data_IF_588156400331
#
_entry.id   IF_588156400331
#
_cell.length_a   1.000
_cell.length_b   1.000
_cell.length_c   1.000
_cell.angle_alpha   90.00
_cell.angle_beta   90.00
_cell.angle_gamma   90.00
#
_symmetry.space_group_name_H-M   'P 1'
#
loop_
_entity.id
_entity.type
_entity.pdbx_description
1 polymer ?
#
# COMPACT_ATOMS: atom_id res chain seq x y z
N UNK A 1 -24.23 -20.40 17.97
CA UNK A 1 -24.98 -21.25 19.10
C UNK A 1 -23.79 -22.01 19.64
N UNK A 2 -23.02 -21.87 21.03
CA UNK A 2 -22.60 -22.71 21.65
C UNK A 2 -23.35 -23.71 22.44
N UNK A 3 -22.83 -25.33 22.46
CA UNK A 3 -23.20 -26.02 23.71
C UNK A 3 -22.27 -26.19 24.43
N UNK A 4 -23.23 -25.84 25.63
CA UNK A 4 -22.20 -26.23 27.59
C UNK A 4 -22.82 -27.22 27.82
N UNK A 5 -21.68 -28.08 28.55
CA UNK A 5 -21.90 -28.96 29.47
C UNK A 5 -21.75 -29.02 30.79
N UNK A 6 -23.25 -29.49 31.17
CA UNK A 6 -23.54 -29.23 32.68
C UNK A 6 -23.13 -30.23 33.76
N UNK A 7 -22.26 -30.31 34.59
CA UNK A 7 -22.31 -31.22 35.38
C UNK A 7 -22.41 -31.31 36.92
N UNK A 8 -23.53 -31.68 37.45
CA UNK A 8 -24.62 -32.40 37.47
C UNK A 8 -25.70 -31.46 36.90
N UNK A 9 -26.23 -32.53 35.69
CA UNK A 9 -27.61 -31.47 35.32
C UNK A 9 -28.56 -31.12 36.32
N UNK A 10 -29.22 -29.86 36.63
CA UNK A 10 -30.40 -29.04 37.43
C UNK A 10 -31.57 -29.91 36.83
N UNK A 11 -32.90 -30.15 37.31
CA UNK A 11 -33.97 -30.44 37.17
C UNK A 11 -34.99 -29.46 36.32
N UNK A 12 -35.65 -29.83 35.15
CA UNK A 12 -36.19 -28.64 34.28
C UNK A 12 -35.65 -27.51 33.49
N UNK A 13 -35.45 -27.05 32.73
CA UNK A 13 -36.74 -27.21 31.34
C UNK A 13 -35.82 -26.90 30.23
N UNK A 14 -35.95 -27.65 28.90
CA UNK A 14 -35.85 -27.03 27.77
C UNK A 14 -35.99 -27.79 26.26
N UNK A 15 -36.46 -27.25 25.27
CA UNK A 15 -37.28 -28.04 24.21
C UNK A 15 -36.31 -27.28 22.87
N UNK A 16 -35.85 -27.80 22.05
CA UNK A 16 -35.55 -27.21 20.88
C UNK A 16 -36.78 -27.60 20.05
N UNK A 17 -36.74 -26.19 18.97
CA UNK A 17 -37.73 -26.52 17.72
C UNK A 17 -37.06 -26.25 16.38
N UNK A 18 -37.15 -26.76 15.45
CA UNK A 18 -36.60 -26.44 14.21
C UNK A 18 -36.82 -25.63 14.20
N UNK A 19 -36.41 -24.80 12.82
CA UNK A 19 -36.82 -23.50 12.51
C UNK A 19 -38.02 -23.19 11.46
N UNK A 20 -37.85 -24.92 11.18
CA UNK A 20 -39.70 -24.63 9.54
C UNK A 20 -40.77 -24.84 10.70
N UNK A 21 -40.53 -24.59 11.57
CA UNK A 21 -41.63 -25.75 12.71
C UNK A 21 -41.30 -27.03 13.30
N UNK A 22 -42.10 -27.82 13.94
CA UNK A 22 -42.38 -28.84 14.55
C UNK A 22 -42.63 -29.30 15.86
N UNK A 23 -42.24 -30.53 15.99
CA UNK A 23 -42.47 -30.76 17.94
C UNK A 23 -41.58 -30.98 18.24
N UNK A 24 -41.58 -29.99 19.45
CA UNK A 24 -40.30 -29.78 20.63
C UNK A 24 -39.75 -30.95 20.80
N UNK A 25 -38.64 -31.35 20.59
CA UNK A 25 -37.36 -32.32 21.49
C UNK A 25 -37.25 -32.00 22.80
N UNK A 26 -37.17 -33.38 23.45
CA UNK A 26 -36.65 -33.03 24.75
C UNK A 26 -35.12 -33.44 24.84
N UNK A 27 -34.64 -32.69 25.51
CA UNK A 27 -33.06 -32.96 25.78
C UNK A 27 -32.46 -32.58 27.02
N UNK A 28 -33.08 -32.99 28.24
CA UNK A 28 -32.67 -33.38 29.46
C UNK A 28 -32.15 -34.26 29.02
N UNK A 29 -32.34 -35.45 28.91
CA UNK A 29 -31.55 -36.52 29.12
C UNK A 29 -30.07 -36.49 28.42
N UNK A 30 -29.41 -35.59 28.17
CA UNK A 30 -28.58 -35.62 27.15
C UNK A 30 -27.29 -34.36 27.42
N UNK A 31 -27.53 -34.06 28.17
CA UNK A 31 -26.44 -33.32 29.33
C UNK A 31 -26.38 -31.83 28.62
N UNK A 32 -27.09 -31.24 27.63
CA UNK A 32 -26.62 -30.08 26.77
C UNK A 32 -27.42 -28.83 27.03
N UNK A 33 -26.88 -27.29 26.92
CA UNK A 33 -27.96 -26.64 26.65
C UNK A 33 -27.78 -25.94 25.97
N UNK A 34 -29.11 -24.85 24.87
CA UNK A 34 -28.50 -24.01 24.05
C UNK A 34 -28.84 -23.17 24.94
N UNK A 35 -27.71 -22.49 24.64
CA UNK A 35 -27.61 -21.09 24.67
C UNK A 35 -28.09 -20.06 23.50
N UNK A 36 -29.52 -19.67 23.60
CA UNK A 36 -29.71 -18.54 22.79
C UNK A 36 -29.49 -17.01 23.29
N UNK A 37 -28.82 -16.29 22.90
CA UNK A 37 -28.43 -15.03 23.48
C UNK A 37 -29.24 -14.30 22.37
N UNK A 38 -30.52 -13.78 23.11
CA UNK A 38 -31.20 -12.85 21.69
C UNK A 38 -30.93 -11.63 22.40
N UNK A 39 -29.96 -10.46 22.01
CA UNK A 39 -29.91 -8.73 22.64
C UNK A 39 -31.23 -8.73 21.66
N UNK A 40 -32.42 -8.31 22.06
CA UNK A 40 -33.80 -7.55 21.98
C UNK A 40 -33.20 -5.93 21.48
N UNK A 41 -32.60 -5.81 20.30
CA UNK A 41 -32.52 -4.35 20.00
C UNK A 41 -33.44 -3.75 19.81
N UNK A 42 -33.26 -2.14 20.54
CA UNK A 42 -34.74 -1.43 20.41
C UNK A 42 -35.36 -1.11 18.98
N UNK A 43 -36.65 -0.93 18.65
CA UNK A 43 -37.10 -1.40 17.58
C UNK A 43 -36.73 0.42 16.66
N UNK A 44 -36.17 0.47 15.21
CA UNK A 44 -36.02 1.38 15.01
C UNK A 44 -36.77 2.36 14.53
N UNK A 45 -37.17 3.68 14.89
CA UNK A 45 -38.22 4.61 14.66
C UNK A 45 -38.67 5.28 13.42
N UNK A 46 -37.67 5.07 12.58
CA UNK A 46 -38.04 4.77 10.95
C UNK A 46 -37.33 4.47 10.10
N UNK A 47 -37.73 4.30 9.05
CA UNK A 47 -36.93 3.53 7.76
C UNK A 47 -35.64 4.07 7.60
N UNK A 48 -34.83 2.95 7.53
CA UNK A 48 -33.62 3.07 7.07
C UNK A 48 -33.47 3.85 5.60
N UNK A 49 -31.93 4.62 5.60
CA UNK A 49 -31.60 5.02 4.24
C UNK A 49 -31.33 3.60 3.46
N UNK A 50 -31.33 3.91 1.79
CA UNK A 50 -31.03 2.82 1.40
C UNK A 50 -29.89 3.73 -0.09
N UNK A 51 -29.67 2.88 -0.65
CA UNK A 51 -28.71 2.68 -2.04
C UNK A 51 -27.19 3.45 -1.06
N UNK A 52 -27.19 3.39 -0.33
CA UNK A 52 -25.56 4.10 0.10
C UNK A 52 -24.25 3.56 -0.69
N UNK A 53 -24.07 4.72 -1.34
CA UNK A 53 -22.78 4.46 -2.31
C UNK A 53 -22.13 5.85 -2.15
N UNK A 54 -20.44 5.03 -1.95
CA UNK A 54 -19.29 5.81 -2.30
C UNK A 54 -18.75 6.51 -3.32
N UNK A 55 -18.68 7.69 -3.71
CA UNK A 55 -18.06 8.18 -5.57
C UNK A 55 -16.91 9.27 -5.38
N UNK A 56 -16.49 9.62 -6.36
CA UNK A 56 -15.33 10.44 -6.15
C UNK A 56 -14.23 10.66 -5.31
N UNK A 57 -13.66 9.71 -4.67
CA UNK A 57 -12.73 8.95 -3.90
C UNK A 57 -11.22 9.88 -4.11
N UNK A 58 -11.05 10.29 -2.67
CA UNK A 58 -9.48 11.22 -3.10
C UNK A 58 -9.00 10.97 -1.35
N UNK A 59 -7.86 10.65 -1.79
CA UNK A 59 -6.85 10.71 -0.70
C UNK A 59 -7.53 11.23 1.32
N UNK A 60 -8.30 12.42 1.00
CA UNK A 60 -9.08 12.47 2.29
C UNK A 60 -10.60 12.70 2.44
N UNK A 61 -10.78 12.50 1.18
CA UNK A 61 -12.17 12.14 1.65
C UNK A 61 -13.00 11.18 0.57
N UNK A 62 -14.48 11.25 0.35
CA UNK A 62 -15.33 10.90 -0.54
C UNK A 62 -16.75 11.57 -0.44
N UNK A 63 -17.23 11.63 -1.89
CA UNK A 63 -18.94 12.08 -2.06
C UNK A 63 -19.84 10.59 -1.92
N UNK A 64 -20.44 10.65 -0.59
CA UNK A 64 -21.53 9.74 -0.43
C UNK A 64 -22.66 10.20 -1.24
N UNK A 65 -23.40 9.41 -1.45
CA UNK A 65 -25.18 9.17 -1.85
C UNK A 65 -25.96 8.42 -1.38
N UNK A 66 -27.11 8.57 -0.29
CA UNK A 66 -27.71 8.08 -0.14
C UNK A 66 -29.43 8.35 -0.63
N UNK A 67 -30.62 7.41 -0.33
CA UNK A 67 -31.95 7.66 -0.66
C UNK A 67 -32.63 7.75 0.53
N UNK A 68 -33.35 8.50 0.98
CA UNK A 68 -33.87 8.61 2.60
C UNK A 68 -35.78 8.21 2.29
N UNK A 69 -35.91 6.56 2.37
CA UNK A 69 -37.32 6.37 2.65
C UNK A 69 -38.29 7.06 3.47
N UNK A 70 -37.74 7.27 4.70
CA UNK A 70 -38.65 8.20 5.84
C UNK A 70 -38.65 9.58 5.78
N UNK A 71 -38.04 10.19 4.85
CA UNK A 71 -38.33 11.88 4.78
C UNK A 71 -37.74 12.58 6.06
N UNK A 72 -36.79 11.57 6.66
CA UNK A 72 -36.28 12.17 7.81
C UNK A 72 -35.63 13.60 7.53
N UNK A 73 -35.00 14.12 6.83
CA UNK A 73 -34.34 15.76 6.64
C UNK A 73 -33.37 15.77 7.23
N UNK A 74 -32.45 14.55 7.82
CA UNK A 74 -31.08 14.47 8.82
C UNK A 74 -30.86 13.23 9.21
N UNK A 75 -29.10 13.15 8.87
CA UNK A 75 -28.81 11.99 8.72
C UNK A 75 -27.90 12.09 10.11
N UNK A 76 -27.07 10.79 10.08
CA UNK A 76 -26.12 10.63 10.89
C UNK A 76 -24.92 9.76 10.09
N UNK A 77 -23.87 10.30 8.95
CA UNK A 77 -22.66 9.02 8.52
C UNK A 77 -21.65 9.08 10.02
N UNK A 78 -21.42 7.72 9.93
CA UNK A 78 -20.67 7.38 10.86
C UNK A 78 -19.59 6.30 10.18
N UNK A 79 -18.41 7.02 10.39
CA UNK A 79 -17.39 6.16 9.74
C UNK A 79 -16.02 6.22 10.61
N UNK A 80 -15.16 4.79 10.26
CA UNK A 80 -13.89 4.40 11.02
C UNK A 80 -13.11 3.52 10.00
N UNK A 81 -12.17 3.18 10.96
CA UNK A 81 -11.46 1.57 10.16
C UNK A 81 -12.35 0.37 10.47
N UNK A 82 -11.57 -0.13 9.03
CA UNK A 82 -12.83 -1.63 8.89
C UNK A 82 -12.55 -2.33 10.11
N UNK A 83 -14.17 -2.85 10.25
CA UNK A 83 -15.00 -3.77 10.66
C UNK A 83 -14.97 -3.28 12.49
N UNK A 84 -14.83 -1.92 12.38
CA UNK A 84 -15.58 -1.02 13.73
C UNK A 84 -16.57 -1.39 14.13
N UNK A 85 -17.48 -1.14 15.15
CA UNK A 85 -19.25 -1.06 15.48
C UNK A 85 -19.51 0.13 15.30
N UNK A 86 -20.25 0.52 14.55
CA UNK A 86 -20.89 1.66 14.50
C UNK A 86 -22.06 2.53 15.74
N UNK A 87 -22.24 1.15 16.31
CA UNK A 87 -23.08 1.50 17.68
C UNK A 87 -22.47 1.99 18.74
N UNK A 88 -21.00 1.82 18.85
CA UNK A 88 -20.03 1.99 19.75
C UNK A 88 -18.67 2.83 19.40
N UNK A 89 -18.37 3.04 18.57
CA UNK A 89 -16.89 3.11 17.40
C UNK A 89 -17.76 3.98 16.34
N UNK A 90 -16.52 4.78 15.76
CA UNK A 90 -15.98 5.33 15.05
C UNK A 90 -16.36 7.27 14.77
N UNK A 91 -16.30 7.98 14.05
CA UNK A 91 -16.48 9.31 13.87
C UNK A 91 -18.09 9.06 13.52
N UNK A 92 -18.69 10.11 14.03
CA UNK A 92 -19.88 10.70 13.93
C UNK A 92 -20.20 12.02 13.22
N UNK A 93 -20.93 12.60 11.72
CA UNK A 93 -21.17 13.70 11.36
C UNK A 93 -22.13 13.81 10.93
N UNK A 94 -23.05 14.98 11.64
CA UNK A 94 -24.62 15.09 11.08
C UNK A 94 -24.73 15.95 9.85
N UNK A 95 -26.05 15.62 9.23
CA UNK A 95 -25.88 16.24 7.50
C UNK A 95 -27.54 16.29 7.48
N UNK A 96 -27.91 17.07 6.80
CA UNK A 96 -29.17 17.33 5.98
C UNK A 96 -29.30 17.35 4.35
N UNK A 97 -28.10 16.72 3.96
CA UNK A 97 -27.74 16.83 2.28
C UNK A 97 -27.19 15.12 1.74
N UNK A 98 -28.13 14.95 0.72
CA UNK A 98 -26.96 13.65 -0.39
C UNK A 98 -27.38 14.28 -1.40
N UNK A 99 -26.22 13.85 -2.37
CA UNK A 99 -24.99 13.86 -2.30
C UNK A 99 -23.92 14.60 -0.56
N UNK A 100 -23.34 14.12 0.08
CA UNK A 100 -22.65 14.96 0.97
C UNK A 100 -20.85 14.15 0.80
N UNK A 101 -20.30 14.90 1.02
CA UNK A 101 -18.64 15.12 0.65
C UNK A 101 -18.13 14.92 2.34
N UNK A 102 -17.57 13.96 2.52
CA UNK A 102 -16.81 13.50 3.39
C UNK A 102 -15.47 14.08 3.29
N UNK A 103 -15.11 14.18 4.04
CA UNK A 103 -13.59 15.19 4.32
C UNK A 103 -12.90 14.55 5.59
N UNK A 104 -11.50 15.42 5.77
CA UNK A 104 -10.39 14.91 6.47
C UNK A 104 -10.17 12.89 6.91
N UNK A 105 -10.35 12.25 6.05
CA UNK A 105 -10.09 10.61 6.27
C UNK A 105 -8.84 10.90 5.99
N UNK A 106 -7.84 9.82 6.08
CA UNK A 106 -6.68 9.45 6.25
C UNK A 106 -5.64 9.07 4.66
N UNK A 107 -4.70 9.27 4.41
CA UNK A 107 -5.19 8.56 2.87
C UNK A 107 -4.03 7.43 3.67
N UNK A 108 -4.05 6.32 2.31
CA UNK A 108 -3.39 4.95 2.44
C UNK A 108 -4.66 3.87 3.50
N UNK A 109 -5.79 4.50 3.87
CA UNK A 109 -6.50 3.86 4.85
C UNK A 109 -8.07 3.50 4.61
N UNK A 110 -8.27 2.13 4.91
CA UNK A 110 -9.52 1.33 4.75
C UNK A 110 -10.44 1.76 5.83
N UNK A 111 -11.99 2.48 5.44
CA UNK A 111 -12.76 2.73 5.92
C UNK A 111 -14.43 2.25 6.10
N UNK A 112 -14.89 1.73 6.79
CA UNK A 112 -16.15 1.57 6.49
C UNK A 112 -16.91 2.61 7.11
N UNK A 113 -18.00 3.20 6.16
CA UNK A 113 -18.90 3.79 6.42
C UNK A 113 -20.17 3.77 6.25
N UNK A 114 -21.13 3.64 7.13
CA UNK A 114 -22.71 3.88 7.69
C UNK A 114 -23.41 5.29 7.81
N UNK A 115 -24.95 5.24 7.22
CA UNK A 115 -25.49 6.12 7.16
C UNK A 115 -26.84 5.61 8.11
N UNK A 116 -27.43 6.40 9.04
CA UNK A 116 -28.55 6.48 9.69
C UNK A 116 -29.01 7.68 9.45
N UNK A 117 -31.03 7.61 9.67
CA UNK A 117 -31.88 8.46 9.95
C UNK A 117 -32.08 9.08 11.01
N UNK A 118 -31.97 10.35 11.46
CA UNK A 118 -32.56 11.04 12.40
C UNK A 118 -34.26 11.12 12.09
N UNK A 119 -34.45 10.25 12.81
CA UNK A 119 -36.35 10.52 12.47
C UNK A 119 -36.86 11.76 13.48
N UNK A 120 -37.89 11.85 12.68
CA UNK A 120 -38.32 13.11 12.51
C UNK A 120 -39.26 13.29 14.02
N UNK A 121 -39.93 11.77 14.26
CA UNK A 121 -40.28 12.00 15.72
C UNK A 121 -39.49 11.31 16.71
N UNK A 122 -38.56 11.47 16.57
CA UNK A 122 -37.65 11.34 17.29
C UNK A 122 -36.85 9.91 17.21
N UNK A 123 -35.92 9.67 17.84
CA UNK A 123 -34.90 8.62 17.45
C UNK A 123 -34.21 8.35 16.53
N UNK A 124 -33.99 7.11 16.01
CA UNK A 124 -33.38 6.95 14.79
C UNK A 124 -33.85 5.52 13.93
N UNK A 125 -33.26 5.66 12.67
CA UNK A 125 -33.14 4.12 11.86
C UNK A 125 -31.63 3.34 12.25
N UNK A 126 -31.94 2.20 11.45
CA UNK A 126 -31.29 1.52 11.91
C UNK A 126 -29.68 2.16 10.82
N UNK A 127 -28.84 1.59 11.09
CA UNK A 127 -27.57 2.06 10.25
C UNK A 127 -27.95 0.76 8.80
N UNK A 128 -27.39 1.90 7.84
CA UNK A 128 -27.15 1.38 6.55
C UNK A 128 -25.64 1.26 5.86
N UNK A 129 -24.95 0.24 5.14
CA UNK A 129 -23.98 -0.14 5.19
C UNK A 129 -23.34 -1.59 6.12
N UNK A 130 -22.20 -1.79 5.99
CA UNK A 130 -20.89 -0.43 5.18
C UNK A 130 -20.79 -0.77 4.08
N UNK A 131 -20.32 0.78 3.68
CA UNK A 131 -19.76 0.99 2.29
C UNK A 131 -18.24 1.06 2.17
N UNK A 132 -17.90 -0.07 2.04
CA UNK A 132 -16.30 0.08 2.29
C UNK A 132 -15.49 0.58 1.17
N UNK A 133 -14.48 1.82 1.62
CA UNK A 133 -13.30 2.70 0.68
C UNK A 133 -11.96 3.01 1.22
N UNK A 134 -11.49 2.64 0.44
CA UNK A 134 -9.58 2.60 0.38
C UNK A 134 -9.66 3.97 0.07
N UNK A 135 -9.06 4.59 0.98
CA UNK A 135 -8.02 6.05 0.42
C UNK A 135 -6.71 5.96 -0.26
N UNK A 136 -7.10 6.50 -1.71
CA UNK A 136 -5.51 6.81 -2.20
C UNK A 136 -4.71 7.31 -1.29
N UNK A 137 -3.46 6.48 -0.67
CA UNK A 137 -2.44 7.19 -0.54
C UNK A 137 -1.32 8.59 -0.85
N UNK A 138 -1.48 9.40 -0.14
CA UNK A 138 -0.21 10.55 -0.76
C UNK A 138 1.06 10.52 0.27
N UNK A 139 1.96 10.44 -0.24
CA UNK A 139 3.57 10.87 0.28
C UNK A 139 3.56 12.21 0.46
N UNK A 140 3.12 12.86 1.52
CA UNK A 140 3.56 14.12 1.72
C UNK A 140 4.56 14.10 2.43
N UNK A 141 4.56 13.43 3.54
CA UNK A 141 5.66 13.15 3.99
C UNK A 141 6.95 12.53 3.90
N UNK A 142 8.21 12.77 3.73
CA UNK A 142 9.45 12.26 3.75
C UNK A 142 9.81 10.97 4.49
N UNK A 143 9.94 10.00 3.93
CA UNK A 143 10.48 8.57 4.48
C UNK A 143 11.84 9.10 5.65
N UNK A 144 11.67 8.78 6.91
CA UNK A 144 13.16 9.38 7.57
C UNK A 144 13.24 8.21 8.61
N UNK A 145 12.39 6.97 8.35
CA UNK A 145 12.75 6.01 9.44
C UNK A 145 13.56 4.92 8.36
N UNK A 146 14.63 4.27 8.54
CA UNK A 146 15.28 3.17 7.85
C UNK A 146 15.70 2.39 8.89
N UNK A 147 16.05 0.64 8.24
CA UNK A 147 15.72 0.85 6.60
C UNK A 147 14.73 0.71 6.19
N UNK A 148 14.51 1.64 4.97
CA UNK A 148 13.47 1.93 3.92
C UNK A 148 13.12 0.67 3.19
N UNK A 149 11.88 -0.13 3.37
CA UNK A 149 11.86 -1.56 2.17
C UNK A 149 10.94 -1.71 1.39
N UNK A 150 11.35 -1.75 0.09
CA UNK A 150 9.94 -1.84 -0.91
C UNK A 150 9.83 -2.85 -1.74
N UNK A 151 9.02 -4.18 -1.30
CA UNK A 151 9.16 -4.99 -1.93
C UNK A 151 7.99 -5.41 -3.16
N UNK A 152 7.35 -4.07 -3.47
CA UNK A 152 6.18 -4.14 -4.45
C UNK A 152 5.06 -5.05 -4.29
N UNK A 153 5.02 -5.88 -3.37
CA UNK A 153 4.07 -6.78 -3.05
C UNK A 153 2.64 -5.92 -2.37
N UNK A 154 2.84 -5.02 -1.69
CA UNK A 154 2.38 -3.81 -0.95
C UNK A 154 1.32 -3.16 -2.18
N UNK A 155 0.35 -2.71 -2.73
CA UNK A 155 -0.80 -1.69 -3.43
C UNK A 155 -1.72 -1.36 -2.72
N UNK A 156 -1.76 -0.32 -2.15
CA UNK A 156 -3.18 0.17 -1.84
C UNK A 156 -3.89 0.10 -2.72
N UNK A 157 -5.45 -0.77 -2.46
CA UNK A 157 -6.67 -0.83 -3.18
C UNK A 157 -6.61 0.48 -4.52
N UNK A 158 -6.95 0.46 -5.50
CA UNK A 158 -7.23 1.45 -6.50
C UNK A 158 -5.72 1.93 -6.83
N UNK A 159 -4.61 1.88 -6.72
CA UNK A 159 -3.28 2.53 -7.48
C UNK A 159 -2.64 1.51 -7.70
N UNK A 160 -2.29 1.80 -8.87
CA UNK A 160 -1.20 1.25 -9.52
C UNK A 160 0.39 1.10 -9.14
N UNK A 161 0.55 1.56 -8.08
CA UNK A 161 2.15 1.95 -7.71
C UNK A 161 1.88 1.46 -5.99
N UNK A 162 2.97 1.69 -5.29
CA UNK A 162 3.53 1.47 -3.64
C UNK A 162 3.03 2.89 -3.31
N UNK A 163 2.91 3.22 -2.52
CA UNK A 163 3.21 5.25 -2.16
C UNK A 163 4.39 5.71 -1.94
N UNK A 164 3.93 6.42 -2.67
CA UNK A 164 5.34 7.46 -3.30
C UNK A 164 5.97 7.15 -4.42
N UNK A 165 5.85 5.74 -4.59
CA UNK A 165 6.52 5.64 -5.85
C UNK A 165 6.03 6.46 -7.15
N UNK A 166 7.03 7.04 -8.06
CA UNK A 166 6.35 7.72 -9.11
C UNK A 166 6.87 6.98 -10.55
N UNK A 167 6.13 6.74 -11.65
CA UNK A 167 6.85 6.35 -12.73
C UNK A 167 7.24 7.70 -13.34
N UNK A 168 7.61 7.95 -14.29
CA UNK A 168 7.81 8.68 -15.32
C UNK A 168 8.01 7.86 -17.05
N UNK A 169 7.41 8.29 -18.03
CA UNK A 169 7.21 8.02 -19.07
C UNK A 169 8.00 8.83 -19.60
N UNK A 170 9.40 8.84 -19.91
CA UNK A 170 10.01 10.58 -20.52
C UNK A 170 10.38 10.14 -22.01
N UNK A 171 10.12 9.10 -22.56
CA UNK A 171 10.49 9.29 -24.33
C UNK A 171 8.62 9.77 -24.76
N UNK A 172 7.55 9.48 -23.62
CA UNK A 172 6.46 9.01 -24.30
C UNK A 172 5.93 8.15 -25.12
N UNK A 173 6.62 6.80 -24.99
CA UNK A 173 6.14 5.66 -25.88
C UNK A 173 4.39 5.00 -25.67
N UNK A 174 4.59 5.33 -24.12
CA UNK A 174 3.55 4.71 -23.09
C UNK A 174 3.90 2.99 -23.07
N UNK A 175 5.29 3.23 -23.17
CA UNK A 175 5.87 1.99 -22.58
C UNK A 175 6.68 2.05 -20.87
N UNK A 176 5.98 2.15 -19.74
CA UNK A 176 7.18 2.35 -18.73
C UNK A 176 7.01 1.51 -17.31
N UNK A 177 7.42 1.70 -16.59
CA UNK A 177 7.63 1.07 -15.03
C UNK A 177 5.99 0.37 -14.52
N UNK A 178 5.38 -0.92 -14.51
CA UNK A 178 4.71 -0.71 -13.57
C UNK A 178 4.93 -2.13 -12.83
N UNK A 179 3.97 -2.31 -11.93
CA UNK A 179 3.83 -3.11 -10.93
C UNK A 179 3.22 -4.74 -12.03
N UNK A 180 4.43 -5.68 -11.60
CA UNK A 180 4.20 -7.08 -12.55
C UNK A 180 4.15 -7.94 -11.56
N UNK A 181 3.68 -9.34 -11.78
CA UNK A 181 3.10 -10.68 -10.84
C UNK A 181 4.69 -11.67 -11.90
N UNK A 182 5.05 -11.14 -12.80
CA UNK A 182 5.99 -12.06 -13.74
C UNK A 182 7.49 -11.99 -12.93
N UNK A 183 7.71 -12.96 -12.48
CA UNK A 183 9.00 -13.47 -12.16
C UNK A 183 9.57 -12.49 -11.05
N UNK A 184 8.33 -12.70 -9.42
CA UNK A 184 8.82 -11.96 -8.22
C UNK A 184 10.61 -12.68 -7.72
N UNK A 185 11.46 -11.77 -7.08
CA UNK A 185 12.69 -12.28 -6.32
C UNK A 185 12.08 -12.93 -5.26
N UNK A 186 11.17 -11.74 -4.39
CA UNK A 186 10.47 -12.32 -3.06
C UNK A 186 9.17 -11.92 -3.42
N UNK A 187 8.20 -12.53 -2.29
CA UNK A 187 6.29 -12.42 -2.40
C UNK A 187 5.71 -12.89 -3.48
N UNK A 188 5.16 -12.14 -4.39
CA UNK A 188 3.97 -12.08 -4.75
C UNK A 188 4.11 -10.78 -6.42
N UNK A 189 4.96 -10.08 -6.22
CA UNK A 189 5.42 -9.20 -7.15
C UNK A 189 6.57 -8.35 -6.80
N UNK A 190 6.93 -7.64 -8.02
CA UNK A 190 8.04 -6.45 -8.15
C UNK A 190 7.61 -5.37 -8.82
N UNK A 191 8.79 -4.93 -9.24
CA UNK A 191 8.52 -3.61 -10.39
C UNK A 191 9.25 -3.95 -11.57
N UNK A 192 8.61 -3.87 -12.68
CA UNK A 192 9.43 -4.44 -13.82
C UNK A 192 8.82 -3.33 -15.31
N UNK A 193 9.90 -2.83 -15.95
CA UNK A 193 10.18 -2.17 -17.06
C UNK A 193 9.38 -3.01 -18.25
N UNK A 194 8.41 -2.51 -19.09
CA UNK A 194 8.18 -3.71 -20.04
C UNK A 194 8.26 -3.23 -21.29
N UNK A 195 9.31 -3.43 -21.65
CA UNK A 195 10.09 -3.39 -22.58
C UNK A 195 10.24 -4.49 -24.02
N UNK A 196 9.23 -5.55 -23.88
CA UNK A 196 9.12 -6.98 -24.51
C UNK A 196 9.52 -6.51 -26.02
N UNK A 197 9.27 -5.73 -26.82
CA UNK A 197 9.56 -5.37 -28.07
C UNK A 197 9.46 -3.94 -28.93
N UNK A 198 9.62 -3.05 -27.90
CA UNK A 198 9.60 -1.59 -28.18
C UNK A 198 10.27 -1.30 -29.54
N UNK A 199 9.77 -0.53 -30.43
CA UNK A 199 10.69 -0.05 -31.69
C UNK A 199 11.49 1.20 -31.64
N UNK A 200 11.26 1.94 -30.05
CA UNK A 200 11.77 2.55 -29.03
C UNK A 200 12.66 1.85 -28.34
N UNK A 201 14.11 3.07 -28.25
CA UNK A 201 15.03 2.86 -27.15
C UNK A 201 14.04 3.42 -25.48
N UNK A 202 14.28 2.51 -24.72
CA UNK A 202 13.65 2.87 -22.92
C UNK A 202 14.69 4.14 -22.61
N UNK A 203 13.86 4.98 -21.82
CA UNK A 203 14.06 6.23 -20.97
C UNK A 203 13.11 6.67 -20.11
N UNK A 204 12.83 5.68 -19.46
CA UNK A 204 11.94 5.65 -18.25
C UNK A 204 12.91 5.83 -17.16
N UNK A 205 11.98 5.91 -15.83
CA UNK A 205 12.50 6.52 -14.78
C UNK A 205 10.79 5.92 -13.69
N UNK A 206 11.49 5.19 -12.56
CA UNK A 206 10.68 5.10 -11.43
C UNK A 206 11.50 5.90 -10.47
N UNK A 207 10.87 6.60 -9.79
CA UNK A 207 11.51 7.40 -8.40
C UNK A 207 10.94 7.00 -6.93
N UNK A 208 11.99 6.80 -6.03
CA UNK A 208 11.23 5.91 -4.24
C UNK A 208 10.66 7.44 -4.03
N UNK A 209 10.18 7.35 -3.00
CA UNK A 209 9.23 8.44 -2.09
C UNK A 209 10.82 9.30 -1.79
N UNK A 210 10.02 10.17 -1.49
CA UNK A 210 11.07 11.29 -1.13
C UNK A 210 11.73 10.91 0.66
N UNK A 211 12.92 10.66 0.47
CA UNK A 211 14.02 9.96 1.51
C UNK A 211 14.73 10.77 2.45
N UNK A 212 14.16 11.71 3.76
CA UNK A 212 14.73 12.37 4.48
C UNK A 212 16.36 11.80 4.83
N UNK A 213 17.53 12.09 4.72
CA UNK A 213 18.26 11.37 4.80
C UNK A 213 18.90 12.33 6.37
N UNK A 214 18.62 12.15 7.49
CA UNK A 214 19.25 12.36 8.81
C UNK A 214 20.81 12.33 8.56
N UNK A 215 21.54 13.16 8.20
CA UNK A 215 22.76 13.12 7.79
C UNK A 215 23.41 13.58 9.21
N UNK A 216 24.21 12.87 9.97
CA UNK A 216 25.39 13.48 11.04
C UNK A 216 26.81 13.15 9.87
N UNK A 217 27.74 13.86 10.56
CA UNK A 217 28.79 13.49 9.57
C UNK A 217 29.39 12.32 9.35
N UNK A 218 29.18 11.04 10.22
CA UNK A 218 29.02 9.76 10.59
C UNK A 218 28.12 8.77 9.31
N UNK A 219 26.62 9.53 9.14
CA UNK A 219 25.81 8.42 8.46
C UNK A 219 26.19 8.66 7.20
N UNK A 220 26.01 7.71 6.77
CA UNK A 220 25.59 7.77 4.80
C UNK A 220 24.44 6.67 4.60
N UNK A 221 24.24 6.33 3.45
CA UNK A 221 23.11 5.90 3.15
C UNK A 221 23.30 4.92 1.66
N UNK A 222 23.06 3.62 1.81
CA UNK A 222 23.75 2.63 0.92
C UNK A 222 22.26 2.02 0.12
N UNK A 223 21.75 1.96 -0.94
CA UNK A 223 20.88 1.78 -1.71
C UNK A 223 21.17 0.36 -2.14
N UNK A 224 20.39 -0.78 -2.25
CA UNK A 224 20.84 -1.99 -2.64
C UNK A 224 19.11 -2.38 -3.11
N UNK A 225 19.10 -3.16 -3.75
CA UNK A 225 18.15 -4.04 -4.81
C UNK A 225 18.43 -5.03 -5.74
N UNK A 226 17.23 -5.74 -6.22
CA UNK A 226 17.49 -7.07 -7.00
C UNK A 226 17.03 -6.80 -8.07
N UNK A 227 17.91 -7.04 -9.20
CA UNK A 227 17.82 -7.18 -10.53
C UNK A 227 17.89 -8.21 -11.53
N UNK A 228 17.00 -8.01 -13.02
CA UNK A 228 17.02 -9.54 -13.74
C UNK A 228 16.67 -8.81 -14.84
N UNK A 229 16.89 -9.85 -16.69
CA UNK A 229 16.62 -9.31 -17.51
C UNK A 229 15.16 -10.46 -17.74
N UNK A 230 14.19 -10.27 -18.52
CA UNK A 230 13.50 -10.95 -19.32
C UNK A 230 14.29 -11.79 -20.55
N UNK A 231 13.69 -13.06 -20.43
CA UNK A 231 14.16 -13.81 -21.52
C UNK A 231 13.03 -15.33 -22.06
N UNK A 232 13.26 -16.07 -22.44
CA UNK A 232 12.78 -17.92 -22.70
C UNK A 232 13.37 -18.00 -21.32
N UNK A 233 12.63 -19.01 -20.16
CA UNK A 233 12.92 -19.46 -19.01
C UNK A 233 13.64 -18.75 -17.72
N UNK A 234 13.83 -19.58 -17.00
CA UNK A 234 14.12 -19.19 -15.41
C UNK A 234 15.36 -18.81 -15.24
N UNK A 235 16.46 -19.64 -15.70
CA UNK A 235 18.06 -19.63 -15.62
C UNK A 235 18.72 -19.38 -16.72
N UNK A 236 19.93 -19.14 -16.58
CA UNK A 236 20.86 -18.58 -17.61
C UNK A 236 20.69 -17.38 -18.03
N UNK A 237 21.14 -16.95 -19.13
CA UNK A 237 20.79 -15.70 -20.07
C UNK A 237 20.30 -15.58 -21.30
N UNK A 238 19.73 -14.12 -21.19
CA UNK A 238 18.99 -13.75 -22.09
C UNK A 238 19.63 -13.55 -23.51
N UNK A 239 18.68 -13.77 -24.40
CA UNK A 239 18.94 -12.82 -25.99
C UNK A 239 18.75 -11.53 -25.80
N UNK A 240 18.23 -10.94 -25.44
CA UNK A 240 18.18 -8.86 -25.08
C UNK A 240 18.92 -8.78 -24.12
N UNK A 241 19.56 -7.38 -24.03
CA UNK A 241 20.36 -7.13 -22.91
C UNK A 241 19.78 -5.59 -22.83
N UNK A 242 19.80 -5.66 -21.47
CA UNK A 242 19.16 -4.54 -20.49
C UNK A 242 20.08 -3.77 -20.28
N UNK A 243 19.72 -1.86 -20.25
CA UNK A 243 20.32 -1.01 -19.45
C UNK A 243 19.55 -0.66 -18.56
N UNK A 244 20.90 -0.37 -17.08
CA UNK A 244 19.73 0.58 -15.87
C UNK A 244 20.98 1.26 -15.42
N UNK A 245 20.39 2.68 -15.49
CA UNK A 245 21.26 3.50 -14.64
C UNK A 245 20.90 3.73 -13.01
N UNK A 246 20.89 3.99 -12.01
CA UNK A 246 20.40 4.45 -10.81
C UNK A 246 21.35 5.66 -10.18
N UNK A 247 20.34 6.71 -10.03
CA UNK A 247 20.82 7.84 -9.69
C UNK A 247 20.26 8.46 -8.07
N UNK A 248 20.38 9.40 -7.86
CA UNK A 248 20.20 10.46 -6.75
C UNK A 248 19.68 12.19 -6.99
N UNK A 249 18.26 12.44 -6.03
CA UNK A 249 18.51 14.26 -6.92
C UNK A 249 17.38 14.47 -5.60
N UNK A 250 17.61 15.90 -5.66
CA UNK A 250 16.30 16.67 -5.24
C UNK A 250 15.11 16.33 -5.25
N UNK A 251 14.80 15.74 -6.45
CA UNK A 251 13.50 15.78 -7.08
C UNK A 251 13.15 14.36 -8.18
N UNK A 252 11.91 13.80 -7.99
CA UNK A 252 11.31 12.68 -8.88
C UNK A 252 11.25 13.33 -10.15
N UNK A 253 12.38 13.73 -10.59
CA UNK A 253 12.53 14.32 -12.21
C UNK A 253 13.53 14.21 -13.12
N UNK A 254 13.80 14.02 -14.18
CA UNK A 254 14.86 13.75 -14.80
C UNK A 254 16.15 14.74 -14.18
N UNK A 255 16.09 16.04 -14.52
CA UNK A 255 16.83 17.21 -14.06
C UNK A 255 17.47 17.44 -12.69
N UNK A 256 16.33 16.61 -12.04
CA UNK A 256 16.49 16.47 -10.36
C UNK A 256 17.85 15.55 -9.80
N UNK A 257 17.96 14.52 -10.92
CA UNK A 257 18.55 13.20 -10.51
C UNK A 257 20.15 13.54 -11.17
N UNK A 258 20.88 14.27 -10.54
CA UNK A 258 22.26 14.64 -10.80
C UNK A 258 23.07 13.64 -10.40
N UNK A 259 23.15 12.89 -9.24
CA UNK A 259 24.36 12.14 -9.08
C UNK A 259 23.86 10.10 -9.20
N UNK A 260 25.09 9.97 -9.81
CA UNK A 260 25.07 8.77 -10.89
C UNK A 260 25.20 7.87 -8.92
N UNK A 261 24.80 6.23 -8.76
CA UNK A 261 24.96 5.90 -8.02
C UNK A 261 25.32 4.09 -8.43
N UNK A 262 24.75 4.01 -9.73
CA UNK A 262 25.27 2.37 -10.46
C UNK A 262 25.22 2.47 -12.01
N UNK A 263 25.64 2.12 -12.80
CA UNK A 263 25.61 1.63 -13.81
C UNK A 263 25.37 0.53 -14.41
N UNK A 264 24.61 0.23 -15.41
CA UNK A 264 24.88 -1.53 -15.51
C UNK A 264 24.09 -2.04 -17.55
N UNK A 265 25.08 -1.45 -18.02
CA UNK A 265 24.28 -1.76 -19.29
C UNK A 265 24.47 -2.57 -20.11
N UNK A 266 24.86 -3.86 -19.83
CA UNK A 266 25.11 -5.59 -19.97
C UNK A 266 23.86 -6.35 -19.34
N UNK A 267 22.89 -5.88 -19.07
CA UNK A 267 21.88 -6.87 -18.09
C UNK A 267 21.21 -7.86 -18.61
N UNK A 268 21.84 -9.17 -18.61
CA UNK A 268 21.19 -10.47 -19.51
C UNK A 268 21.15 -11.57 -18.46
N UNK A 269 21.04 -11.43 -17.27
CA UNK A 269 21.22 -12.45 -16.38
C UNK A 269 19.13 -13.04 -15.89
N UNK A 270 18.89 -14.27 -16.37
CA UNK A 270 17.48 -14.62 -15.91
C UNK A 270 17.83 -14.85 -14.59
N UNK A 271 18.31 -15.23 -13.79
CA UNK A 271 18.42 -15.05 -12.23
C UNK A 271 18.85 -13.79 -11.64
N UNK A 272 18.64 -13.38 -10.51
CA UNK A 272 17.95 -12.13 -10.24
C UNK A 272 19.72 -12.13 -9.78
N UNK A 273 20.21 -10.68 -9.76
CA UNK A 273 21.82 -10.51 -9.07
C UNK A 273 21.13 -9.70 -7.98
N UNK A 274 22.17 -9.47 -7.04
CA UNK A 274 22.12 -8.23 -6.26
C UNK A 274 22.87 -7.18 -6.83
N UNK A 275 22.54 -5.68 -6.40
CA UNK A 275 23.44 -4.48 -7.05
C UNK A 275 23.32 -4.09 -5.14
N UNK A 276 24.27 -3.55 -4.65
CA UNK A 276 24.56 -3.00 -3.63
C UNK A 276 25.85 -2.58 -2.80
N UNK A 277 26.20 -1.99 -1.58
CA UNK A 277 27.95 -1.99 -1.51
C UNK A 277 28.94 -2.50 -1.97
N UNK A 278 28.76 -3.50 -1.74
CA UNK A 278 29.48 -4.78 -2.22
C UNK A 278 29.35 -5.69 -3.69
N UNK A 279 28.36 -4.95 -4.40
CA UNK A 279 28.07 -5.68 -5.55
C UNK A 279 29.34 -5.51 -6.55
N UNK A 280 29.48 -5.92 -7.83
CA UNK A 280 30.30 -5.57 -8.96
C UNK A 280 29.34 -5.13 -10.40
N UNK A 281 28.81 -3.86 -10.77
CA UNK A 281 29.49 -2.85 -9.77
C UNK A 281 29.02 -2.24 -8.69
N UNK A 282 29.76 -1.65 -8.09
CA UNK A 282 29.30 -1.01 -6.53
C UNK A 282 28.36 -0.06 -6.37
N UNK A 283 27.01 -0.17 -6.14
CA UNK A 283 26.38 1.12 -5.83
C UNK A 283 26.90 2.52 -4.67
N UNK A 284 26.95 3.08 -5.54
CA UNK A 284 27.65 4.00 -4.72
C UNK A 284 26.87 4.68 -3.42
N UNK A 285 27.24 5.44 -2.18
CA UNK A 285 26.21 5.91 -1.06
C UNK A 285 25.66 7.15 -1.65
N UNK A 286 24.43 7.15 -1.17
CA UNK A 286 23.78 8.60 -1.24
C UNK A 286 24.56 9.98 -0.55
N UNK A 287 24.51 10.66 -1.35
CA UNK A 287 25.13 11.87 -0.97
C UNK A 287 24.57 12.62 0.67
N UNK A 288 25.83 12.61 0.69
CA UNK A 288 25.44 13.08 2.67
C UNK A 288 25.00 14.45 2.61
N UNK A 289 24.54 14.82 3.56
CA UNK A 289 24.31 16.68 4.24
C UNK A 289 22.68 16.77 2.94
N UNK A 290 22.38 16.23 2.58
CA UNK A 290 21.11 16.31 1.60
C UNK A 290 19.91 16.52 2.59
N UNK A 291 19.04 17.16 2.73
CA UNK A 291 18.10 17.37 3.70
C UNK A 291 16.77 16.17 2.83
N UNK A 292 16.37 16.23 1.38
CA UNK A 292 16.13 15.43 0.97
C UNK A 292 16.55 15.15 -0.27
N UNK A 293 16.16 13.38 -0.14
CA UNK A 293 16.60 13.16 -1.87
C UNK A 293 15.81 12.04 -2.12
N UNK A 294 15.56 11.63 -3.77
CA UNK A 294 15.03 10.89 -4.60
C UNK A 294 16.02 9.77 -4.99
N UNK A 295 15.44 8.19 -5.16
CA UNK A 295 16.32 7.45 -5.63
C UNK A 295 15.57 7.53 -6.87
N UNK A 296 16.29 7.23 -8.34
CA UNK A 296 16.03 7.31 -9.56
C UNK A 296 16.79 5.93 -10.24
N UNK A 297 15.60 5.14 -10.27
CA UNK A 297 15.82 3.75 -11.68
C UNK A 297 15.42 4.11 -13.05
N UNK A 298 16.55 4.53 -13.82
CA UNK A 298 16.51 4.58 -15.15
C UNK A 298 16.65 3.32 -16.04
N UNK A 299 15.79 3.00 -16.37
CA UNK A 299 15.73 1.92 -17.84
C UNK A 299 16.98 2.61 -18.87
N UNK A 300 17.76 2.58 -19.70
CA UNK A 300 18.52 2.93 -20.85
C UNK A 300 18.61 2.18 -21.52
N UNK A 301 17.56 0.93 -21.70
CA UNK A 301 18.18 0.08 -23.07
C UNK A 301 17.91 0.45 -24.22
N UNK A 302 18.81 -0.52 -25.56
CA UNK A 302 18.17 0.31 -26.72
C UNK A 302 16.95 -0.46 -27.12
N UNK A 303 16.18 0.02 -28.67
CA UNK A 303 15.28 -0.46 -28.81
C UNK A 303 15.54 -1.63 -28.95
N UNK A 304 14.69 -2.27 -29.25
CA UNK A 304 14.33 -4.17 -29.72
C UNK A 304 14.90 -5.06 -28.73
N UNK A 305 14.57 -4.60 -27.32
CA UNK A 305 14.86 -5.15 -26.06
C UNK A 305 14.09 -5.97 -25.26
N UNK A 306 14.38 -6.48 -24.12
CA UNK A 306 13.13 -7.46 -23.67
C UNK A 306 12.33 -6.19 -22.20
N UNK A 307 12.21 -7.02 -20.76
CA UNK A 307 11.89 -6.44 -19.82
C UNK A 307 13.11 -6.45 -18.96
N UNK A 308 13.09 -5.22 -18.20
CA UNK A 308 13.77 -5.19 -16.84
C UNK A 308 12.98 -5.21 -15.38
N UNK A 309 13.74 -6.02 -14.42
CA UNK A 309 12.43 -6.10 -13.50
C UNK A 309 13.81 -6.10 -11.96
N UNK A 310 13.09 -5.04 -11.15
CA UNK A 310 13.60 -4.38 -10.07
C UNK A 310 12.46 -5.26 -9.04
N UNK A 311 13.52 -5.68 -7.77
CA UNK A 311 12.63 -6.27 -6.85
C UNK A 311 13.96 -5.71 -5.36
N UNK A 312 12.75 -5.88 -4.14
CA UNK A 312 13.44 -5.83 -2.74
C UNK A 312 14.41 -4.63 -2.67
N UNK A 313 13.84 -3.72 -3.10
CA UNK A 313 14.57 -2.17 -2.95
C UNK A 313 14.79 -1.64 -1.06
N UNK A 314 16.24 -1.71 -0.72
CA UNK A 314 16.37 -0.95 0.48
C UNK A 314 17.19 0.58 0.65
N UNK A 315 17.05 1.19 1.57
CA UNK A 315 17.84 2.23 1.80
C UNK A 315 18.10 1.77 3.00
N UNK A 316 19.53 1.48 3.65
CA UNK A 316 19.83 1.09 4.91
C UNK A 316 20.36 2.42 5.46
N UNK A 317 20.87 2.94 6.70
CA UNK A 317 21.54 3.58 7.41
C UNK A 317 23.09 2.90 7.36
N UNK A 318 24.30 3.33 7.31
CA UNK A 318 25.85 3.17 7.01
C UNK A 318 26.19 3.71 8.04
N UNK A 319 26.94 3.28 9.60
CA UNK A 319 27.67 3.82 10.05
C UNK A 319 29.10 3.88 9.40
N UNK A 320 29.83 5.22 8.97
CA UNK A 320 30.74 5.22 8.45
C UNK A 320 32.02 5.67 9.95
N UNK A 321 32.45 4.28 10.18
CA UNK A 321 33.42 4.43 11.40
C UNK A 321 35.15 5.27 11.02
N UNK A 322 35.48 6.19 11.28
CA UNK A 322 36.43 7.30 11.25
C UNK A 322 38.03 6.65 10.95
N UNK A 323 38.03 5.23 10.58
CA UNK A 323 39.33 4.81 10.35
C UNK A 323 40.06 5.15 8.69
N UNK A 324 39.23 5.56 7.79
CA UNK A 324 39.26 6.54 6.68
C UNK A 324 38.40 8.22 7.03
N UNK A 325 39.14 8.79 7.72
CA UNK A 325 38.81 10.19 7.85
C UNK A 325 38.31 11.28 6.28
N UNK A 326 37.38 11.84 5.98
CA UNK A 326 37.58 12.66 5.16
C UNK A 326 38.72 13.14 4.28
N UNK A 327 39.61 13.60 5.08
CA UNK A 327 40.92 14.41 5.19
C UNK A 327 41.85 13.55 4.72
N UNK A 328 41.87 12.12 4.77
CA UNK A 328 43.07 11.61 3.98
C UNK A 328 42.87 11.10 2.47
N UNK A 329 41.27 10.72 2.58
CA UNK A 329 40.68 10.92 1.18
C UNK A 329 40.86 12.06 0.29
N UNK A 330 40.96 13.75 0.74
CA UNK A 330 41.39 14.51 -0.35
C UNK A 330 42.76 14.69 -0.17
N UNK A 331 43.64 14.10 0.53
CA UNK A 331 45.13 14.47 0.35
C UNK A 331 46.27 13.22 -0.35
N UNK A 332 45.45 12.39 -1.16
CA UNK A 332 45.99 11.54 -2.01
C UNK A 332 46.16 11.89 -3.23
N UNK A 333 45.77 13.42 -3.65
CA UNK A 333 46.18 14.23 -4.78
C UNK A 333 46.89 15.61 -4.94
N UNK A 334 47.70 15.45 -4.29
CA UNK A 334 48.72 16.35 -3.98
C UNK A 334 49.71 15.68 -3.60
N UNK A 335 50.12 15.21 -4.50
CA UNK A 335 52.24 15.51 -4.61
C UNK A 335 52.76 14.68 -5.74
N UNK A 336 53.55 15.07 -6.75
CA UNK A 336 53.89 14.50 -7.63
C UNK A 336 55.99 15.91 -7.29
N UNK A 337 56.60 14.64 -6.78
CA UNK A 337 58.17 15.13 -6.75
C UNK A 337 58.71 13.83 -7.65
#
# INVERSE_FOLDING_TARGET
MGVQIEVPARPATYYTLPVAGGTPSDFASQGYRLMLEAGTVAPASCASVTGLAATNLTATGATLTFTDPAAAGSYQIIYGPVGFDPTTGGTTVTTTASPYTLTALQPGNTYDIYVRSNCAGGGNSYVAGPVNVITPCVNTAAISGFPYLETFDNTVAGQSLPCGITVLDANADATTWRISTEFPYSGTRNIRYQGIVASVAANDWFFTPALALPGTANTRFQVAFRYRAAGTGNTGTSAYTESLEVKSGAAATVAGQTNLLYTNSAINNLVYAQAGGTSTPVVAYLPAGASTQYVGFHVNSAALQGNLYIDDLSVTAVTVTATTSEALLRAISVFPN
#
